data_IF_613094710289
#
_entry.id   IF_613094710289
#
_cell.length_a   1.000
_cell.length_b   1.000
_cell.length_c   1.000
_cell.angle_alpha   90.00
_cell.angle_beta   90.00
_cell.angle_gamma   90.00
#
_symmetry.space_group_name_H-M   'P 1'
#
loop_
_entity.id
_entity.type
_entity.pdbx_description
1 polymer ?
#
# COMPACT_ATOMS: atom_id res chain seq x y z
N UNK A 1 -14.60 -13.35 16.40
CA UNK A 1 -14.83 -12.74 15.71
C UNK A 1 -15.15 -11.25 15.26
N UNK A 2 -16.35 -11.12 15.08
CA UNK A 2 -16.80 -9.68 15.30
C UNK A 2 -16.40 -8.33 15.82
N UNK A 3 -15.53 -8.83 17.17
CA UNK A 3 -14.84 -7.92 18.22
C UNK A 3 -13.81 -7.47 17.70
N UNK A 4 -13.05 -8.16 17.20
CA UNK A 4 -11.69 -8.00 16.36
C UNK A 4 -11.81 -6.90 15.02
N UNK A 5 -12.40 -7.28 14.36
CA UNK A 5 -13.12 -6.22 13.30
C UNK A 5 -13.72 -5.25 13.59
N UNK A 6 -14.82 -5.38 14.67
CA UNK A 6 -15.27 -3.77 14.71
C UNK A 6 -13.99 -2.63 15.64
N UNK A 7 -13.06 -3.58 16.28
CA UNK A 7 -11.91 -2.57 16.82
C UNK A 7 -10.91 -2.24 15.74
N UNK A 8 -10.50 -3.41 15.02
CA UNK A 8 -9.60 -3.06 14.13
C UNK A 8 -10.26 -1.76 12.67
N UNK A 9 -11.41 -1.46 12.83
CA UNK A 9 -12.03 -0.16 11.93
C UNK A 9 -11.83 0.63 13.13
N UNK A 10 -12.45 0.96 13.90
CA UNK A 10 -11.85 1.99 14.56
C UNK A 10 -10.58 2.42 14.68
N UNK A 11 -9.84 1.49 14.97
CA UNK A 11 -8.15 2.04 14.96
C UNK A 11 -7.91 2.68 13.27
N UNK A 12 -8.32 1.62 12.23
CA UNK A 12 -8.38 2.06 10.69
C UNK A 12 -8.92 3.85 10.49
N UNK A 13 -10.24 3.56 11.17
CA UNK A 13 -10.81 5.02 11.19
C UNK A 13 -9.93 6.59 11.61
N UNK A 14 -9.66 5.86 13.02
CA UNK A 14 -8.76 7.13 13.84
C UNK A 14 -7.48 7.47 12.87
N UNK A 15 -7.04 6.18 12.55
CA UNK A 15 -5.54 6.73 11.33
C UNK A 15 -5.90 7.41 10.49
N UNK A 16 -6.98 7.60 10.27
CA UNK A 16 -7.16 8.31 8.43
C UNK A 16 -7.89 9.58 9.30
N UNK A 17 -8.50 9.98 10.26
CA UNK A 17 -9.12 11.12 10.57
C UNK A 17 -7.69 12.16 11.70
N UNK A 18 -6.84 11.29 11.75
CA UNK A 18 -5.77 11.77 12.05
C UNK A 18 -5.13 12.85 11.42
N UNK A 19 -5.31 12.24 10.29
CA UNK A 19 -4.17 12.87 9.78
C UNK A 19 -2.96 11.58 9.47
N UNK A 20 -2.91 10.98 10.24
CA UNK A 20 -1.49 10.16 9.83
C UNK A 20 -1.61 8.84 9.18
N UNK A 21 -3.03 8.56 8.86
CA UNK A 21 -2.76 7.78 6.95
C UNK A 21 -2.36 9.04 6.10
N UNK A 22 -2.45 9.81 5.70
CA UNK A 22 -1.83 10.75 4.92
C UNK A 22 -0.10 10.85 5.35
N UNK A 23 -0.08 11.04 6.45
CA UNK A 23 1.45 11.47 6.84
C UNK A 23 2.58 10.26 6.22
N UNK A 24 1.65 8.96 6.35
CA UNK A 24 2.59 7.83 5.71
C UNK A 24 2.65 7.39 5.02
N UNK A 25 1.42 8.10 3.64
CA UNK A 25 1.77 7.92 2.25
C UNK A 25 2.60 8.81 1.92
N UNK A 26 2.68 10.21 2.24
CA UNK A 26 3.51 11.07 1.67
C UNK A 26 4.98 10.89 2.07
N UNK A 27 5.06 10.00 3.40
CA UNK A 27 6.31 10.19 3.37
C UNK A 27 7.20 8.64 2.68
N UNK A 28 6.29 7.40 2.32
CA UNK A 28 6.42 6.94 2.18
C UNK A 28 6.39 6.75 -0.18
N UNK A 29 5.38 7.47 -0.31
CA UNK A 29 5.25 7.92 -1.58
C UNK A 29 6.14 8.23 -2.06
N UNK A 30 7.39 9.37 -1.54
CA UNK A 30 8.56 9.42 -2.39
C UNK A 30 9.56 8.43 -2.66
N UNK A 31 9.75 7.59 -1.30
CA UNK A 31 10.66 6.40 -1.64
C UNK A 31 10.37 5.37 -2.43
N UNK A 32 9.46 4.77 -2.78
CA UNK A 32 8.89 4.30 -3.84
C UNK A 32 9.28 5.13 -5.40
N UNK A 33 8.66 6.63 -5.52
CA UNK A 33 8.96 6.70 -6.68
C UNK A 33 10.39 6.61 -6.86
N UNK A 34 11.23 7.12 -6.03
CA UNK A 34 13.27 6.94 -6.29
C UNK A 34 13.56 5.68 -6.07
N UNK A 35 12.79 4.45 -5.94
CA UNK A 35 13.67 3.32 -6.10
C UNK A 35 13.19 2.75 -7.42
N UNK A 36 12.03 3.52 -7.95
CA UNK A 36 12.14 2.90 -9.57
C UNK A 36 10.86 1.97 -9.29
N UNK A 37 10.26 1.60 -8.31
CA UNK A 37 9.27 1.14 -7.97
C UNK A 37 7.67 1.28 -8.49
N UNK A 38 7.35 2.86 -8.32
CA UNK A 38 6.29 3.19 -9.30
C UNK A 38 5.92 3.08 -10.67
N UNK A 39 7.67 3.14 -11.39
CA UNK A 39 7.54 3.02 -13.00
C UNK A 39 7.79 1.50 -13.29
N UNK A 40 8.27 0.86 -12.43
CA UNK A 40 7.85 -0.80 -12.77
C UNK A 40 6.70 -1.28 -12.73
N UNK A 41 5.69 -1.02 -12.15
CA UNK A 41 4.43 -1.06 -11.86
C UNK A 41 3.70 -0.76 -13.00
N UNK A 42 4.28 0.40 -13.49
CA UNK A 42 3.65 1.15 -14.65
C UNK A 42 4.08 -0.09 -15.85
N UNK A 43 5.00 0.15 -16.04
CA UNK A 43 5.62 -0.88 -17.39
C UNK A 43 5.30 -2.18 -17.64
N UNK A 44 5.25 -2.96 -16.38
CA UNK A 44 4.17 -4.11 -15.95
C UNK A 44 3.10 -3.75 -16.72
N UNK A 45 2.49 -3.12 -16.20
CA UNK A 45 0.65 -2.60 -16.39
C UNK A 45 1.15 -2.48 -18.41
N UNK A 46 1.41 -1.62 -18.69
CA UNK A 46 1.60 -1.83 -20.12
C UNK A 46 1.71 -2.53 -21.04
N UNK A 47 3.14 -3.58 -19.98
CA UNK A 47 2.99 -4.61 -21.43
C UNK A 47 2.34 -6.06 -20.81
N UNK A 48 1.62 -5.94 -19.49
CA UNK A 48 0.56 -7.01 -19.46
C UNK A 48 -0.96 -6.44 -20.40
N UNK A 49 -1.15 -4.88 -20.54
CA UNK A 49 -2.24 -5.09 -21.34
C UNK A 49 -1.95 -5.35 -23.11
N UNK A 50 -0.74 -5.27 -23.34
CA UNK A 50 -0.31 -5.20 -24.72
C UNK A 50 -0.70 -6.53 -24.96
N UNK A 51 -0.86 -7.61 -24.57
CA UNK A 51 -0.51 -9.30 -24.19
C UNK A 51 -2.25 -9.55 -24.54
N UNK A 52 -3.24 -8.28 -24.18
CA UNK A 52 -4.24 -8.73 -23.74
C UNK A 52 -4.95 -8.73 -25.67
N UNK A 53 -5.88 -9.53 -25.61
CA UNK A 53 -6.88 -9.68 -26.65
C UNK A 53 -7.95 -9.08 -26.51
N UNK A 54 -8.07 -8.17 -25.26
CA UNK A 54 -9.50 -7.45 -24.61
C UNK A 54 -9.17 -6.81 -23.39
N UNK A 55 -9.00 -5.78 -22.98
CA UNK A 55 -8.82 -5.76 -22.07
C UNK A 55 -9.54 -5.38 -20.83
N UNK A 56 -9.22 -5.55 -19.49
CA UNK A 56 -10.12 -5.61 -18.23
C UNK A 56 -8.96 -5.19 -16.96
N UNK A 57 -9.72 -4.34 -16.83
CA UNK A 57 -8.92 -3.44 -16.05
C UNK A 57 -9.24 -4.32 -14.71
N UNK A 58 -9.80 -5.72 -13.91
CA UNK A 58 -9.72 -6.27 -13.19
C UNK A 58 -8.56 -7.05 -12.92
N UNK A 59 -8.38 -7.89 -14.59
CA UNK A 59 -7.49 -8.86 -15.01
C UNK A 59 -6.02 -7.68 -14.95
N UNK A 60 -6.21 -6.46 -14.71
CA UNK A 60 -4.73 -5.85 -14.91
C UNK A 60 -4.25 -5.18 -13.47
N UNK A 61 -5.45 -5.32 -12.71
CA UNK A 61 -5.15 -4.98 -11.13
C UNK A 61 -4.99 -6.25 -10.21
N UNK A 62 -5.30 -6.96 -10.94
CA UNK A 62 -5.11 -8.41 -9.57
C UNK A 62 -3.55 -8.55 -9.97
N UNK A 63 -2.99 -8.62 -11.14
CA UNK A 63 -1.55 -8.86 -11.41
C UNK A 63 -0.93 -8.16 -10.78
N UNK A 64 -1.20 -6.33 -11.43
CA UNK A 64 0.02 -5.59 -10.26
C UNK A 64 -0.57 -5.31 -9.40
N UNK A 65 -1.77 -5.47 -8.71
CA UNK A 65 -1.87 -5.83 -7.04
C UNK A 65 -0.72 -6.56 -6.70
N UNK A 66 -0.22 -7.82 -7.47
CA UNK A 66 0.30 -9.38 -6.79
C UNK A 66 1.97 -8.54 -7.33
N UNK A 67 1.96 -8.06 -8.46
CA UNK A 67 3.73 -7.68 -8.58
C UNK A 67 4.18 -5.97 -7.83
N UNK A 68 2.88 -5.41 -7.21
CA UNK A 68 3.18 -4.51 -6.43
C UNK A 68 3.41 -5.00 -4.76
N UNK A 69 2.87 -5.63 -4.30
CA UNK A 69 3.32 -6.15 -3.09
C UNK A 69 4.70 -7.07 -3.08
N UNK A 70 4.90 -8.26 -4.49
CA UNK A 70 6.57 -8.31 -4.60
C UNK A 70 6.94 -7.56 -4.43
N UNK A 71 7.26 -6.86 -5.29
CA UNK A 71 8.39 -5.70 -5.95
C UNK A 71 8.37 -4.70 -4.88
N UNK A 72 7.37 -4.27 -3.51
CA UNK A 72 7.56 -3.68 -2.53
C UNK A 72 9.29 -3.60 -1.89
N UNK A 73 10.19 -2.13 -2.00
CA UNK A 73 11.59 -2.47 -1.80
C UNK A 73 11.39 -2.81 -0.06
N UNK A 74 12.11 -3.50 0.31
CA UNK A 74 12.21 -4.43 1.57
C UNK A 74 12.96 -2.91 2.62
N UNK A 75 13.42 -1.72 1.95
CA UNK A 75 13.37 -0.73 3.60
C UNK A 75 12.10 0.49 3.12
N UNK A 76 11.18 0.35 2.28
CA UNK A 76 9.98 1.05 2.47
C UNK A 76 9.43 0.57 3.04
N UNK A 77 8.72 -0.88 2.96
CA UNK A 77 8.09 -1.92 3.69
C UNK A 77 8.71 -2.03 5.39
N UNK A 78 9.51 -2.08 5.78
CA UNK A 78 10.29 -1.74 7.31
C UNK A 78 10.38 -0.69 7.23
N UNK A 79 10.02 0.89 7.04
CA UNK A 79 9.54 2.19 7.41
C UNK A 79 8.40 2.02 7.66
N UNK A 80 7.26 1.62 7.02
CA UNK A 80 5.85 1.54 6.57
C UNK A 80 5.30 1.09 8.23
N UNK A 81 6.06 -0.16 8.10
CA UNK A 81 5.51 -0.75 9.44
C UNK A 81 6.23 -1.06 10.28
N UNK A 82 7.22 -0.02 10.92
CA UNK A 82 7.75 0.71 11.83
C UNK A 82 6.46 1.96 12.37
N UNK A 83 6.45 3.04 11.34
CA UNK A 83 5.22 3.66 11.40
C UNK A 83 4.42 3.42 11.79
N UNK A 84 3.54 2.44 11.17
CA UNK A 84 2.45 1.73 11.65
C UNK A 84 2.42 0.97 13.32
N UNK A 85 3.59 0.69 13.83
CA UNK A 85 3.58 -0.08 15.14
C UNK A 85 3.72 1.38 15.99
N UNK A 86 4.54 2.46 15.79
CA UNK A 86 4.87 3.60 16.78
C UNK A 86 3.24 4.02 16.47
N UNK A 87 2.10 4.21 15.67
CA UNK A 87 1.02 4.71 15.59
C UNK A 87 -0.26 3.60 16.73
N UNK A 88 0.09 2.48 16.27
CA UNK A 88 -0.33 1.59 17.05
C UNK A 88 -0.16 1.70 18.77
N UNK A 89 1.37 1.46 18.85
CA UNK A 89 0.88 2.20 20.26
C UNK A 89 0.49 3.43 21.04
N UNK A 90 0.91 4.06 20.37
CA UNK A 90 0.13 5.67 21.08
C UNK A 90 -1.03 5.55 20.96
N UNK A 91 -2.48 3.91 20.24
CA UNK A 91 -3.43 4.22 20.54
C UNK A 91 -3.69 3.10 21.83
N UNK A 92 -3.03 2.86 22.14
CA UNK A 92 -3.05 1.76 23.77
C UNK A 92 -2.52 2.08 24.89
N UNK A 93 -1.83 3.65 25.05
CA UNK A 93 -1.01 4.43 26.01
C UNK A 93 -1.92 5.33 26.54
#
# INVERSE_FOLDING_TARGET
MTDVDAFYRKIRLRLVESGEWERMKTTIGPKLNESGWLDDIKNKGVERAGEMHQLSFQTLFEALSTAGHVGLPLPARRELQAMIREYLEKQFE
#
